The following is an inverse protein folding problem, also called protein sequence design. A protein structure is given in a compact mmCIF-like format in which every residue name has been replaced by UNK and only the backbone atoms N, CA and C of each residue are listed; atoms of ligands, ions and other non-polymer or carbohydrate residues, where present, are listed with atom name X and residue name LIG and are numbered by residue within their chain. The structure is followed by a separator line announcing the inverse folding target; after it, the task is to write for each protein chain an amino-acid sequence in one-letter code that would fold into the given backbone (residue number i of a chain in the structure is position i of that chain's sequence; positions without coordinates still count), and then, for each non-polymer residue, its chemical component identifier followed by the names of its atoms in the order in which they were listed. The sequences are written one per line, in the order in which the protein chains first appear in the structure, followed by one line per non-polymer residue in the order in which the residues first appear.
data_IF_631429665880
#
_entry.id   IF_631429665880
#
_cell.length_a   1.000
_cell.length_b   1.000
_cell.length_c   1.000
_cell.angle_alpha   90.00
_cell.angle_beta   90.00
_cell.angle_gamma   90.00
#
_symmetry.space_group_name_H-M   'P 1'
#
loop_
_entity.id
_entity.type
_entity.pdbx_description
1 polymer ?
#
# COMPACT_ATOMS: atom_id res chain seq x y z
N UNK A 1 -12.06 2.56 -9.86
CA UNK A 1 -10.85 2.38 -8.86
C UNK A 1 -11.49 2.52 -7.51
N UNK A 2 -11.19 1.50 -7.09
CA UNK A 2 -10.84 0.99 -5.71
C UNK A 2 -10.40 1.83 -4.59
N UNK A 3 -11.58 2.52 -3.98
CA UNK A 3 -10.90 3.47 -2.63
C UNK A 3 -10.91 2.61 -1.80
N UNK A 4 -9.48 2.03 -0.98
CA UNK A 4 -9.58 1.33 -0.17
C UNK A 4 -9.12 2.57 1.38
N UNK A 5 -9.75 2.36 2.51
CA UNK A 5 -9.13 3.20 3.52
C UNK A 5 -7.56 3.02 4.02
N UNK A 6 -6.93 4.26 4.40
CA UNK A 6 -5.64 4.09 4.76
C UNK A 6 -5.36 2.68 5.81
N UNK A 7 -4.75 2.13 6.21
CA UNK A 7 -4.33 1.10 7.17
C UNK A 7 -3.75 1.86 8.32
N UNK A 8 -3.10 2.83 8.51
CA UNK A 8 -2.44 3.87 9.29
C UNK A 8 -3.30 4.10 10.44
N UNK A 9 -3.15 4.09 11.45
CA UNK A 9 -4.13 4.98 12.77
C UNK A 9 -4.00 7.06 12.65
N UNK A 10 -5.56 6.92 12.49
CA UNK A 10 -5.53 8.49 12.21
C UNK A 10 -6.31 8.71 13.52
N UNK A 11 -6.15 9.75 14.23
CA UNK A 11 -6.97 10.22 15.35
C UNK A 11 -8.76 10.24 15.35
N UNK A 12 -9.24 9.55 14.17
CA UNK A 12 -10.46 9.60 14.34
C UNK A 12 -10.80 7.78 13.63
N UNK A 13 -9.53 7.04 13.27
CA UNK A 13 -10.15 5.44 13.36
C UNK A 13 -8.63 4.72 13.49
N UNK A 14 -8.78 3.65 13.91
CA UNK A 14 -7.93 2.53 13.73
C UNK A 14 -8.09 1.28 13.53
N UNK A 15 -7.70 0.39 12.61
CA UNK A 15 -7.83 -0.61 12.27
C UNK A 15 -7.44 -2.33 13.92
N UNK A 16 -6.85 -1.48 14.62
CA UNK A 16 -6.75 -2.37 16.09
C UNK A 16 -5.67 -1.67 16.64
N UNK A 17 -5.52 -1.98 17.56
CA UNK A 17 -4.38 -1.43 19.26
C UNK A 17 -3.00 -1.51 18.52
N UNK A 18 -2.38 -3.11 18.03
CA UNK A 18 -1.23 -2.98 17.56
C UNK A 18 -1.15 -2.94 15.71
N UNK A 19 0.49 -2.95 15.74
CA UNK A 19 0.93 -2.98 14.31
C UNK A 19 0.27 -4.06 13.26
N UNK A 20 0.42 -5.41 14.07
CA UNK A 20 -0.28 -6.64 13.41
C UNK A 20 -1.99 -6.71 13.62
N UNK A 21 -2.26 -6.35 14.26
CA UNK A 21 -3.89 -5.89 14.06
C UNK A 21 -4.16 -5.00 13.00
N UNK A 22 -3.55 -4.13 12.74
CA UNK A 22 -3.56 -2.90 11.95
C UNK A 22 -3.79 -3.77 10.38
N UNK A 23 -2.62 -4.56 10.26
CA UNK A 23 -2.34 -4.93 9.23
C UNK A 23 -3.27 -5.62 8.86
N UNK A 24 -3.60 -6.89 9.79
CA UNK A 24 -4.67 -8.46 9.72
C UNK A 24 -5.74 -7.33 9.31
N UNK A 25 -6.46 -6.35 10.13
CA UNK A 25 -7.94 -6.36 9.63
C UNK A 25 -7.78 -5.01 8.09
N UNK A 26 -6.86 -4.48 8.12
CA UNK A 26 -7.14 -3.46 6.67
C UNK A 26 -6.85 -4.42 5.79
N UNK A 27 -5.62 -5.45 6.11
CA UNK A 27 -5.77 -6.57 4.71
C UNK A 27 -7.23 -7.27 4.47
N UNK A 28 -7.57 -7.93 5.76
CA UNK A 28 -9.37 -8.40 5.60
C UNK A 28 -9.99 -7.44 4.74
N UNK A 29 -9.91 -6.33 5.23
CA UNK A 29 -11.10 -4.97 4.72
C UNK A 29 -10.92 -5.27 2.99
N UNK A 30 -9.44 -5.23 2.89
CA UNK A 30 -9.15 -4.54 1.44
C UNK A 30 -9.81 -6.07 0.44
N UNK A 31 -9.44 -7.25 1.05
CA UNK A 31 -9.72 -8.38 0.68
C UNK A 31 -11.45 -8.14 0.40
N UNK A 32 -12.29 -7.94 1.26
CA UNK A 32 -13.27 -7.72 0.97
C UNK A 32 -14.02 -7.25 0.10
N UNK A 33 -13.17 -6.06 0.07
CA UNK A 33 -13.18 -4.77 -1.08
C UNK A 33 -13.04 -5.43 -2.42
N UNK A 34 -11.98 -6.08 -2.68
CA UNK A 34 -11.63 -6.61 -4.19
C UNK A 34 -13.01 -7.85 -3.89
N UNK A 35 -13.12 -8.61 -3.26
CA UNK A 35 -14.52 -9.78 -3.53
C UNK A 35 -15.92 -8.76 -4.04
N UNK A 36 -16.50 -7.14 -3.30
CA UNK A 36 -17.32 -7.13 -3.31
C UNK A 36 -17.48 -6.41 -4.70
N UNK A 37 -15.88 -5.67 -5.77
CA UNK A 37 -15.86 -4.91 -6.46
C UNK A 37 -15.58 -6.32 -7.99
N UNK A 38 -15.92 -7.34 -7.62
CA UNK A 38 -15.04 -8.37 -8.33
C UNK A 38 -13.42 -8.76 -8.57
N UNK A 39 -13.20 -9.81 -8.31
CA UNK A 39 -11.49 -9.52 -8.55
C UNK A 39 -10.99 -9.50 -10.22
N UNK A 40 -12.09 -10.14 -10.89
CA UNK A 40 -11.74 -10.14 -12.59
C UNK A 40 -11.99 -8.55 -12.99
N UNK A 41 -12.41 -7.75 -12.44
CA UNK A 41 -12.81 -6.47 -13.24
C UNK A 41 -11.59 -5.26 -12.47
N UNK A 42 -10.92 -5.99 -11.58
CA UNK A 42 -9.81 -4.87 -11.29
C UNK A 42 -8.46 -4.97 -11.57
N UNK A 43 -8.06 -4.11 -12.42
CA UNK A 43 -6.32 -4.47 -13.24
C UNK A 43 -5.47 -3.69 -12.27
N UNK A 44 -5.75 -2.92 -11.49
CA UNK A 44 -4.01 -2.61 -10.89
C UNK A 44 -4.79 -1.76 -9.36
N UNK A 45 -3.68 -1.86 -8.26
CA UNK A 45 -3.41 -1.20 -6.85
C UNK A 45 -2.57 -0.26 -6.99
N UNK A 46 -2.45 1.06 -6.71
CA UNK A 46 -1.85 1.85 -7.09
C UNK A 46 -1.40 2.30 -5.31
N UNK A 47 -0.50 2.10 -4.54
CA UNK A 47 0.58 2.58 -2.97
C UNK A 47 1.47 3.91 -3.11
N UNK A 48 1.35 4.54 -2.61
CA UNK A 48 2.08 5.50 -2.21
C UNK A 48 3.20 4.52 -0.66
N UNK A 49 4.51 4.26 -1.26
CA UNK A 49 5.28 3.16 -0.05
C UNK A 49 5.81 4.20 1.11
N UNK A 50 5.30 5.13 1.28
CA UNK A 50 4.74 5.99 2.49
C UNK A 50 3.83 7.29 2.02
N UNK A 51 3.13 7.31 2.82
CA UNK A 51 1.97 8.29 1.92
C UNK A 51 2.53 9.68 2.10
N UNK A 52 2.53 10.51 1.59
CA UNK A 52 3.72 11.59 1.82
C UNK A 52 2.26 12.72 2.30
N UNK A 53 1.75 13.32 1.37
CA UNK A 53 0.30 14.75 1.11
C UNK A 53 -0.72 14.19 2.31
N UNK A 54 -1.11 13.38 2.37
CA UNK A 54 -1.52 12.80 3.40
C UNK A 54 -1.27 12.67 5.09
N UNK A 55 -0.22 13.12 5.79
CA UNK A 55 0.03 12.89 6.76
C UNK A 55 1.70 12.55 7.40
N UNK A 56 2.23 11.83 5.76
CA UNK A 56 3.43 11.06 6.64
C UNK A 56 3.13 9.98 7.20
N UNK A 57 2.46 8.72 6.11
CA UNK A 57 2.27 7.67 7.15
C UNK A 57 2.79 6.43 6.53
N UNK A 58 3.43 5.91 7.99
CA UNK A 58 4.11 4.26 7.18
C UNK A 58 3.19 3.51 7.47
N UNK A 59 2.98 2.62 6.44
CA UNK A 59 2.33 1.37 6.63
C UNK A 59 2.77 0.24 7.57
N UNK A 60 2.09 -0.21 7.98
CA UNK A 60 2.25 -0.89 9.73
C UNK A 60 2.96 -2.18 9.01
N UNK A 61 3.60 -3.01 9.60
CA UNK A 61 4.63 -4.22 9.30
C UNK A 61 3.61 -5.42 8.81
N UNK A 62 3.99 -5.86 7.86
CA UNK A 62 3.46 -6.84 6.56
C UNK A 62 2.21 -6.42 6.03
N UNK A 63 2.10 -4.85 6.00
CA UNK A 63 0.54 -4.57 5.38
C UNK A 63 1.25 -4.55 4.10
N UNK A 64 2.42 -4.11 3.40
CA UNK A 64 2.61 -4.10 1.85
C UNK A 64 2.35 -5.48 1.67
N UNK A 65 3.55 -6.41 2.33
CA UNK A 65 3.81 -7.86 1.52
C UNK A 65 2.12 -8.41 1.84
N UNK A 66 0.88 -8.20 2.28
CA UNK A 66 -0.23 -8.88 2.45
C UNK A 66 -0.44 -8.08 0.89
N UNK A 67 -0.95 -6.55 0.68
CA UNK A 67 -0.92 -5.78 -0.23
C UNK A 67 -0.39 -6.83 -1.41
N UNK A 68 0.69 -6.76 -1.60
CA UNK A 68 1.48 -7.90 -3.07
C UNK A 68 0.99 -9.58 -3.06
N UNK A 69 0.81 -9.95 -1.65
CA UNK A 69 0.29 -11.27 -2.04
C UNK A 69 -1.59 -11.50 -2.57
N UNK A 70 -2.16 -9.73 -2.07
CA UNK A 70 -3.58 -10.27 -2.81
C UNK A 70 -3.17 -9.79 -3.86
N UNK A 71 -2.65 -9.01 -4.45
CA UNK A 71 -2.42 -8.83 -5.48
C UNK A 71 -2.08 -9.77 -6.74
N UNK A 72 -0.78 -10.64 -6.23
CA UNK A 72 -0.86 -12.06 -6.70
C UNK A 72 -2.08 -12.89 -6.93
N UNK A 73 -2.57 -13.29 -5.06
CA UNK A 73 -3.85 -13.93 -5.37
C UNK A 73 -4.92 -13.88 -6.82
N UNK A 74 -4.97 -12.41 -6.92
CA UNK A 74 -5.90 -11.99 -8.13
C UNK A 74 -6.07 -11.27 -9.37
N UNK A 75 -4.38 -11.58 -9.41
CA UNK A 75 -3.93 -11.23 -10.95
C UNK A 75 -3.78 -9.87 -11.03
N UNK A 76 -4.01 -9.15 -10.26
CA UNK A 76 -4.10 -7.44 -9.98
C UNK A 76 -2.27 -6.98 -9.65
N UNK A 77 -2.11 -5.80 -11.21
CA UNK A 77 -0.57 -5.01 -11.10
C UNK A 77 -1.05 -4.23 -9.77
N UNK A 78 0.65 -4.36 -9.29
CA UNK A 78 1.03 -3.74 -8.12
C UNK A 78 1.73 -2.07 -8.40
N UNK A 79 1.24 -1.11 -7.94
CA UNK A 79 1.84 -0.13 -8.47
C UNK A 79 2.77 0.67 -7.57
N UNK A 80 3.77 0.97 -7.50
CA UNK A 80 4.30 2.07 -6.07
C UNK A 80 4.40 3.50 -6.58
N UNK A 81 3.60 4.09 -6.13
CA UNK A 81 4.25 5.33 -6.47
C UNK A 81 4.97 6.14 -5.41
N UNK A 82 6.32 6.38 -6.10
CA UNK A 82 7.56 7.14 -5.70
C UNK A 82 7.39 8.30 -6.10
N UNK A 83 6.87 8.81 -6.55
CA UNK A 83 6.55 10.64 -6.71
C UNK A 83 7.34 11.29 -5.28
N UNK A 84 6.93 11.20 -4.33
CA UNK A 84 7.72 12.10 -3.10
C UNK A 84 8.74 10.99 -2.40
N UNK A 85 8.55 9.94 -2.53
CA UNK A 85 9.81 9.11 -1.98
C UNK A 85 10.47 8.17 -2.71
N UNK A 86 10.75 8.69 -4.10
CA UNK A 86 11.90 8.36 -4.70
C UNK A 86 13.37 8.95 -4.20
N UNK A 87 14.24 8.45 -5.11
CA UNK A 87 15.55 9.49 -4.86
C UNK A 87 16.14 9.66 -3.88
N UNK A 88 15.96 8.59 -2.92
CA UNK A 88 17.01 8.23 -1.23
C UNK A 88 15.95 9.26 -0.49
N UNK A 89 14.55 9.95 -0.64
CA UNK A 89 14.06 10.72 0.71
C UNK A 89 14.29 9.93 1.76
N UNK A 90 13.78 8.19 1.94
CA UNK A 90 13.81 7.51 2.67
C UNK A 90 15.32 6.62 3.38
N UNK A 91 16.04 7.21 2.50
CA UNK A 91 17.20 6.72 2.88
C UNK A 91 17.63 5.30 2.40
N UNK A 92 16.30 4.76 1.29
CA UNK A 92 16.71 3.74 -0.19
C UNK A 92 16.49 4.53 -1.42
N UNK A 93 17.02 3.91 -2.56
CA UNK A 93 16.67 4.85 -3.83
C UNK A 93 15.26 4.97 -3.89
N UNK A 94 14.38 3.67 -3.34
CA UNK A 94 12.96 3.90 -3.48
C UNK A 94 12.34 3.65 -2.29
N UNK A 95 11.72 4.24 -1.93
CA UNK A 95 10.53 3.79 -0.60
C UNK A 95 10.21 2.71 -0.48
N UNK A 96 9.56 2.01 -1.42
CA UNK A 96 9.22 0.25 -1.57
C UNK A 96 10.72 -0.34 -1.35
N UNK A 97 11.43 -0.46 -1.26
CA UNK A 97 12.49 -1.36 -1.04
C UNK A 97 12.56 -1.21 0.81
N UNK A 98 12.18 -0.66 1.10
CA UNK A 98 12.36 -0.84 2.51
C UNK A 98 11.12 -2.30 3.39
N UNK A 99 10.14 -2.14 1.94
CA UNK A 99 9.80 -3.15 2.27
C UNK A 99 9.77 -5.00 1.51
N UNK A 100 9.57 -6.01 1.72
CA UNK A 100 10.22 -7.40 1.14
C UNK A 100 8.98 -7.31 -0.04
N UNK A 101 9.07 -6.25 -0.67
CA UNK A 101 8.36 -6.65 -1.93
C UNK A 101 8.91 -6.11 -3.59
N UNK A 102 7.99 -6.84 -4.57
CA UNK A 102 8.48 -6.14 -5.93
C UNK A 102 7.06 -5.14 -7.01
N UNK A 103 7.12 -4.33 -6.77
CA UNK A 103 5.69 -3.84 -7.28
C UNK A 103 5.71 -4.22 -9.16
N UNK A 104 4.68 -4.39 -9.81
CA UNK A 104 5.20 -4.32 -11.25
C UNK A 104 5.39 -3.13 -12.04
N UNK A 105 4.63 -1.88 -11.51
CA UNK A 105 5.31 -0.18 -12.22
C UNK A 105 5.59 0.37 -11.05
N UNK A 106 6.38 1.49 -11.07
CA UNK A 106 6.83 2.50 -10.43
C UNK A 106 6.63 3.72 -10.93
N UNK A 107 6.00 4.71 -10.09
CA UNK A 107 6.15 6.43 -10.85
C UNK A 107 6.81 6.79 -10.43
N UNK A 108 7.44 7.61 -11.19
CA UNK A 108 8.24 8.59 -10.62
C UNK A 108 8.44 10.23 -10.83
N UNK A 109 8.42 10.58 -10.07
CA UNK A 109 8.75 12.61 -10.65
C UNK A 109 9.79 13.28 -9.42
N UNK A 110 9.35 14.72 -9.43
CA UNK A 110 10.14 15.73 -8.04
C UNK A 110 11.79 15.27 -7.73
N UNK A 111 12.19 14.36 -6.94
CA UNK A 111 13.24 14.04 -6.92
C UNK A 111 14.21 13.52 -8.42
N UNK A 112 13.48 13.39 -9.42
CA UNK A 112 14.12 13.33 -10.64
C UNK A 112 15.15 14.04 -11.05
#
# INVERSE_FOLDING_TARGET
FVKTMNPTDTHLFSFGATEEERATQALAYLEEQIQCEGPTTIAAMMFESVIGSGGVHLAPKGYMEGVRALCDKYGILLICDEVMVGFGRTGKFWGFQHYDILPDIVTSAKGL
#
